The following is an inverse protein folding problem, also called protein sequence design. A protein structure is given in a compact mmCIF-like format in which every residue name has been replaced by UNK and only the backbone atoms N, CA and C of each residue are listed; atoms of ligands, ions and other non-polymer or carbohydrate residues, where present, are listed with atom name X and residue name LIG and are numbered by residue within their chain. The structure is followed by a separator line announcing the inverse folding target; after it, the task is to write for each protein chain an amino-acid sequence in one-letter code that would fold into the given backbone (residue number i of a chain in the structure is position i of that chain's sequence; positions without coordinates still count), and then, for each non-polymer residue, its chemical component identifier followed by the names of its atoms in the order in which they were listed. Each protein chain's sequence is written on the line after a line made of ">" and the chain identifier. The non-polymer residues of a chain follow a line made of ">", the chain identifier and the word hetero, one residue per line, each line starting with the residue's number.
data_IF_574038175665
#
_entry.id   IF_574038175665
#
_cell.length_a   1.000
_cell.length_b   1.000
_cell.length_c   1.000
_cell.angle_alpha   90.00
_cell.angle_beta   90.00
_cell.angle_gamma   90.00
#
_symmetry.space_group_name_H-M   'P 1'
#
loop_
_entity.id
_entity.type
_entity.pdbx_description
1 polymer ?
#
# COMPACT_ATOMS: atom_id res chain seq x y z
N UNK A 1 16.21 -8.93 7.66
CA UNK A 1 15.41 -9.10 7.50
C UNK A 1 14.48 -8.33 8.74
N UNK A 2 14.54 -7.27 9.29
CA UNK A 2 14.13 -7.22 10.43
C UNK A 2 12.87 -5.68 10.20
N UNK A 3 11.98 -5.79 10.57
CA UNK A 3 10.55 -5.13 11.06
C UNK A 3 10.80 -3.58 9.83
N UNK A 4 10.20 -3.73 9.42
CA UNK A 4 9.94 -2.63 7.85
C UNK A 4 9.58 -1.36 8.34
N UNK A 5 10.96 -0.81 8.95
CA UNK A 5 10.30 0.65 9.72
C UNK A 5 9.92 0.77 10.94
N UNK A 6 9.57 -0.45 11.27
CA UNK A 6 8.46 -0.40 12.68
C UNK A 6 7.19 -0.66 12.41
N UNK A 7 6.46 -0.96 11.31
CA UNK A 7 4.67 -0.32 11.20
C UNK A 7 4.50 -1.99 10.82
N UNK A 8 3.48 -2.09 12.42
CA UNK A 8 2.94 -3.68 12.67
C UNK A 8 2.01 -4.32 10.68
N UNK A 9 2.83 -5.54 11.08
CA UNK A 9 2.23 -6.10 9.59
C UNK A 9 0.78 -5.73 9.36
N UNK A 10 0.00 -6.17 10.06
CA UNK A 10 -1.66 -6.08 9.97
C UNK A 10 -1.70 -5.21 9.49
N UNK A 11 -1.38 -3.09 9.98
CA UNK A 11 -1.87 -2.17 9.19
C UNK A 11 -1.06 -2.33 7.01
N UNK A 12 0.14 -2.78 7.90
CA UNK A 12 1.12 -2.62 5.90
C UNK A 12 -0.17 -3.43 5.56
N UNK A 13 -0.78 -4.98 5.40
CA UNK A 13 -1.72 -5.37 4.96
C UNK A 13 -2.73 -4.69 4.35
N UNK A 14 -3.43 -4.53 5.83
CA UNK A 14 -4.56 -3.67 5.58
C UNK A 14 -4.84 -2.46 4.77
N UNK A 15 -3.60 -1.73 4.67
CA UNK A 15 -3.60 -0.49 4.04
C UNK A 15 -3.24 -1.33 2.29
N UNK A 16 -2.60 -2.56 2.02
CA UNK A 16 -2.27 -2.98 1.02
C UNK A 16 -3.49 -3.54 0.15
N UNK A 17 -4.38 -4.14 1.13
CA UNK A 17 -5.71 -4.78 1.02
C UNK A 17 -6.77 -3.73 0.64
N UNK A 18 -6.61 -2.28 1.12
CA UNK A 18 -7.91 -1.52 0.58
C UNK A 18 -7.04 -0.45 -0.34
N UNK A 19 -6.16 -0.20 -0.80
CA UNK A 19 -5.42 0.37 -1.79
C UNK A 19 -5.33 -0.42 -3.50
N UNK A 20 -5.38 -1.94 -3.04
CA UNK A 20 -4.83 -2.72 -4.47
C UNK A 20 -5.83 -4.16 -4.47
N UNK A 21 -6.85 -3.51 -3.56
CA UNK A 21 -7.94 -4.88 -3.61
C UNK A 21 -8.28 -5.74 -4.89
N UNK A 22 -7.38 -7.41 -4.90
CA UNK A 22 -8.71 -7.76 -5.83
C UNK A 22 -9.22 -9.32 -5.99
N UNK A 23 -9.87 -9.26 -6.64
CA UNK A 23 -10.99 -10.52 -5.81
C UNK A 23 -10.50 -11.61 -6.89
N UNK A 24 -10.00 -13.06 -6.22
CA UNK A 24 -9.71 -14.04 -6.96
C UNK A 24 -10.45 -15.47 -5.92
N UNK A 25 -11.58 -15.98 -6.89
CA UNK A 25 -12.50 -16.32 -6.43
C UNK A 25 -13.28 -15.69 -5.07
N UNK A 26 -13.31 -16.40 -3.89
CA UNK A 26 -13.65 -15.81 -2.45
C UNK A 26 -13.26 -14.89 -1.92
N UNK A 27 -11.47 -15.01 -2.17
CA UNK A 27 -10.30 -14.75 -1.46
C UNK A 27 -10.17 -13.16 -2.16
N UNK A 28 -10.31 -11.85 -1.39
CA UNK A 28 -9.33 -10.89 -1.93
C UNK A 28 -8.00 -10.78 -1.21
N UNK A 29 -7.37 -9.78 -2.41
CA UNK A 29 -5.96 -10.19 -1.55
C UNK A 29 -5.31 -8.94 -2.28
N UNK A 30 -4.39 -8.40 -1.95
CA UNK A 30 -3.46 -7.15 -2.41
C UNK A 30 -3.14 -7.53 -3.75
N UNK A 31 -3.11 -6.71 -4.58
CA UNK A 31 -2.69 -7.01 -6.35
C UNK A 31 -1.36 -6.15 -6.85
N UNK A 32 -0.60 -6.49 -6.89
CA UNK A 32 0.76 -5.29 -6.86
C UNK A 32 0.95 -5.18 -8.44
N UNK A 33 0.40 -5.42 -9.72
CA UNK A 33 0.32 -4.85 -10.60
C UNK A 33 -0.85 -3.77 -11.12
N UNK A 34 -1.12 -3.13 -10.25
CA UNK A 34 -2.43 -2.08 -10.41
C UNK A 34 -1.49 -0.52 -10.37
N UNK A 35 -2.66 -0.06 -11.27
CA UNK A 35 -1.75 1.54 -11.17
C UNK A 35 -3.46 2.62 -11.21
N UNK A 36 -3.28 3.61 -10.59
CA UNK A 36 -4.37 4.22 -10.44
C UNK A 36 -3.90 5.73 -11.36
N UNK A 37 -4.29 5.64 -12.58
CA UNK A 37 -3.94 7.19 -13.56
C UNK A 37 -5.08 8.29 -13.24
N UNK A 38 -5.19 8.76 -12.70
CA UNK A 38 -5.99 10.54 -12.42
C UNK A 38 -7.11 9.55 -12.36
N UNK A 39 -7.35 9.06 -10.89
CA UNK A 39 -8.52 8.17 -10.15
C UNK A 39 -8.97 7.20 -10.85
N UNK A 40 -8.54 6.55 -11.93
CA UNK A 40 -8.75 5.61 -12.61
C UNK A 40 -7.80 4.28 -12.61
N UNK A 41 -8.40 3.17 -11.55
CA UNK A 41 -8.14 1.71 -11.38
C UNK A 41 -7.72 1.10 -13.00
N UNK A 42 -6.30 0.83 -13.51
CA UNK A 42 -6.33 -0.46 -13.83
C UNK A 42 -5.45 -1.55 -13.63
N UNK A 43 -5.40 -2.89 -13.66
CA UNK A 43 -4.80 -3.93 -13.33
C UNK A 43 -4.20 -4.45 -14.71
N UNK A 44 -3.01 -5.04 -14.21
CA UNK A 44 -2.22 -5.60 -15.11
C UNK A 44 -1.68 -7.34 -15.23
N UNK A 45 -1.32 -7.88 -15.89
CA UNK A 45 -1.21 -9.90 -15.59
C UNK A 45 0.14 -9.56 -15.60
N UNK A 46 0.65 -8.62 -15.71
CA UNK A 46 2.63 -8.98 -15.06
C UNK A 46 3.29 -7.20 -14.74
N UNK A 47 4.61 -7.91 -13.98
CA UNK A 47 5.29 -6.93 -13.61
C UNK A 47 5.83 -6.17 -15.07
N UNK A 48 5.83 -6.60 -16.20
CA UNK A 48 6.52 -5.81 -16.98
C UNK A 48 5.18 -5.53 -17.55
N UNK A 49 4.36 -5.60 -18.13
CA UNK A 49 3.08 -5.06 -18.50
C UNK A 49 2.77 -3.81 -17.37
N UNK A 50 2.77 -3.75 -16.02
CA UNK A 50 2.50 -2.63 -15.42
C UNK A 50 3.76 -1.70 -15.74
N UNK A 51 5.05 -1.77 -15.82
CA UNK A 51 5.88 -1.03 -15.80
C UNK A 51 5.65 -0.18 -17.51
N UNK A 52 5.62 -0.78 -18.51
CA UNK A 52 5.10 -0.67 -19.68
C UNK A 52 3.84 0.38 -19.61
N UNK A 53 3.11 0.16 -19.23
CA UNK A 53 2.16 1.29 -18.70
C UNK A 53 2.31 2.54 -18.13
N UNK A 54 3.04 2.29 -16.90
CA UNK A 54 3.56 3.54 -16.10
C UNK A 54 4.40 4.49 -17.00
N UNK A 55 5.26 4.02 -17.53
CA UNK A 55 6.49 4.67 -18.74
C UNK A 55 5.82 5.15 -19.58
N UNK A 56 4.37 4.49 -19.93
CA UNK A 56 3.83 5.60 -21.22
C UNK A 56 2.72 6.57 -20.79
N UNK A 57 2.38 6.24 -19.81
CA UNK A 57 1.50 7.28 -19.18
C UNK A 57 2.74 8.58 -18.90
N UNK A 58 3.78 8.07 -17.50
CA UNK A 58 4.71 9.50 -17.10
C UNK A 58 5.31 10.22 -18.69
N UNK A 59 5.74 9.43 -19.77
CA UNK A 59 6.09 9.94 -20.82
C UNK A 59 5.32 10.97 -21.61
N UNK A 60 4.32 10.94 -21.23
CA UNK A 60 2.98 11.60 -21.93
C UNK A 60 2.61 13.07 -20.84
N UNK A 61 3.48 12.77 -20.24
CA UNK A 61 2.59 13.75 -18.80
C UNK A 61 2.05 13.70 -17.96
N UNK A 62 1.87 12.57 -17.72
CA UNK A 62 0.57 12.02 -16.88
C UNK A 62 1.49 11.73 -15.67
N UNK A 63 1.40 12.48 -14.72
CA UNK A 63 2.13 11.58 -13.22
C UNK A 63 1.55 11.73 -12.24
N UNK A 64 0.25 12.30 -12.01
CA UNK A 64 -0.57 11.53 -11.38
C UNK A 64 -1.09 10.26 -11.18
N UNK A 65 -0.11 9.75 -10.74
CA UNK A 65 -0.09 7.55 -11.31
C UNK A 65 0.34 7.29 -9.79
N UNK A 66 -0.92 6.74 -9.23
CA UNK A 66 -0.58 5.66 -7.65
C UNK A 66 0.28 4.42 -8.28
N UNK A 67 0.90 3.63 -7.65
CA UNK A 67 1.63 2.76 -7.78
C UNK A 67 1.73 1.47 -6.95
N UNK A 68 1.41 0.17 -7.52
CA UNK A 68 1.56 -0.95 -6.98
C UNK A 68 0.84 -1.28 -5.60
N UNK A 69 0.77 -1.66 -4.82
CA UNK A 69 0.45 -2.82 -2.95
C UNK A 69 -0.21 -1.76 -2.34
N UNK A 70 0.62 -0.49 -2.48
CA UNK A 70 0.48 0.64 -1.78
C UNK A 70 0.11 1.94 -1.94
N UNK A 71 0.07 1.76 -3.21
CA UNK A 71 -0.36 2.89 -4.12
C UNK A 71 0.12 4.19 -4.00
N UNK A 72 1.65 4.25 -4.15
CA UNK A 72 2.51 5.26 -3.75
C UNK A 72 2.58 6.29 -4.98
N UNK A 73 1.62 7.11 -5.24
CA UNK A 73 2.04 8.06 -6.01
C UNK A 73 3.53 8.60 -6.67
N UNK A 74 3.32 8.33 -7.97
CA UNK A 74 4.51 8.68 -8.58
C UNK A 74 5.09 10.12 -8.93
N UNK A 75 3.92 10.98 -9.18
CA UNK A 75 4.49 12.56 -8.91
C UNK A 75 5.20 13.00 -7.84
N UNK A 76 4.70 13.06 -6.94
CA UNK A 76 4.91 12.99 -5.13
C UNK A 76 6.16 12.48 -4.37
N UNK A 77 6.72 11.08 -5.12
CA UNK A 77 7.20 10.09 -4.67
C UNK A 77 8.32 9.33 -5.56
N UNK A 78 8.64 10.01 -6.90
CA UNK A 78 9.60 9.36 -7.77
C UNK A 78 10.83 9.16 -7.34
N UNK A 79 11.36 10.34 -6.12
CA UNK A 79 12.19 10.47 -5.60
C UNK A 79 12.99 9.16 -4.79
N UNK A 80 11.92 8.67 -4.10
CA UNK A 80 11.92 7.21 -3.33
C UNK A 80 11.93 6.43 -4.20
N UNK A 81 11.04 6.33 -5.51
CA UNK A 81 10.49 5.17 -5.60
C UNK A 81 11.57 5.06 -6.77
N UNK A 82 12.24 5.66 -7.03
CA UNK A 82 13.88 5.72 -8.11
C UNK A 82 13.45 5.44 -9.69
N UNK A 83 12.63 4.31 -10.07
CA UNK A 83 12.56 3.65 -11.42
C UNK A 83 11.13 3.53 -11.44
N UNK A 84 10.41 3.15 -12.85
CA UNK A 84 9.39 3.05 -13.14
C UNK A 84 9.27 0.92 -12.49
N UNK A 85 10.57 0.66 -12.70
CA UNK A 85 10.87 -0.69 -12.48
C UNK A 85 10.65 -0.80 -10.59
N UNK A 86 11.30 -0.05 -10.03
CA UNK A 86 11.29 -0.38 -8.63
C UNK A 86 10.35 0.85 -8.12
N UNK A 87 9.15 1.18 -8.74
CA UNK A 87 7.55 1.34 -8.88
C UNK A 87 6.78 0.39 -8.48
N UNK A 88 6.96 -0.10 -8.93
CA UNK A 88 6.17 -1.59 -9.47
C UNK A 88 6.71 -2.76 -8.94
N UNK A 89 7.82 -2.54 -8.48
CA UNK A 89 8.79 -4.06 -7.85
C UNK A 89 7.62 -3.98 -6.43
N UNK A 90 7.05 -5.32 -5.94
CA UNK A 90 5.91 -5.15 -4.74
C UNK A 90 7.09 -4.48 -3.72
N UNK A 91 8.39 -5.01 -3.17
CA UNK A 91 8.86 -4.91 -1.98
C UNK A 91 9.66 -3.45 -1.96
N UNK A 92 10.10 -2.38 -2.81
CA UNK A 92 10.52 -1.41 -2.57
C UNK A 92 9.20 -0.69 -2.56
N UNK A 93 7.99 -1.03 -3.19
CA UNK A 93 6.87 -0.28 -2.82
C UNK A 93 6.11 -0.28 -1.78
N UNK A 94 6.38 -1.49 -1.45
CA UNK A 94 5.63 -1.83 0.52
C UNK A 94 6.56 -1.12 1.01
N UNK A 95 7.93 -1.05 1.09
CA UNK A 95 8.85 -0.45 1.57
C UNK A 95 9.02 1.23 1.65
N UNK A 96 8.46 2.01 0.45
CA UNK A 96 8.38 3.32 0.33
C UNK A 96 7.31 3.32 1.43
N UNK A 97 5.79 2.95 1.03
CA UNK A 97 4.79 3.28 1.35
C UNK A 97 4.94 2.82 3.04
N UNK A 98 5.55 2.06 3.45
CA UNK A 98 6.20 1.91 5.12
C UNK A 98 6.65 2.50 5.62
N UNK A 99 7.74 3.60 5.08
CA UNK A 99 8.21 4.70 5.50
C UNK A 99 7.21 6.03 5.74
N UNK A 100 6.43 6.32 4.56
CA UNK A 100 5.47 7.23 4.62
C UNK A 100 4.50 7.27 5.73
N UNK A 101 3.81 5.73 5.90
CA UNK A 101 2.79 5.59 7.15
C UNK A 101 3.78 5.67 8.39
N UNK A 102 5.18 5.05 8.37
CA UNK A 102 5.57 5.60 9.95
C UNK A 102 5.98 6.90 9.61
N UNK A 103 6.05 7.91 8.70
CA UNK A 103 6.39 9.04 9.30
C UNK A 103 5.19 10.10 9.57
N UNK A 104 3.90 9.52 9.05
CA UNK A 104 2.44 10.05 9.59
C UNK A 104 2.50 9.97 11.46
N UNK A 105 3.15 8.45 11.11
CA UNK A 105 2.99 7.90 12.73
C UNK A 105 3.77 8.39 13.68
N UNK A 106 5.03 9.07 13.78
CA UNK A 106 6.07 9.37 14.32
C UNK A 106 5.19 11.47 14.59
N UNK A 107 4.18 11.74 13.55
CA UNK A 107 3.50 12.95 14.35
C UNK A 107 2.44 12.42 14.77
N UNK A 108 2.04 11.47 15.07
CA UNK A 108 0.10 11.29 15.56
C UNK A 108 0.51 10.91 16.60
N UNK A 109 1.33 9.76 16.59
CA UNK A 109 1.90 8.53 18.05
C UNK A 109 0.70 7.95 18.01
N UNK A 110 -0.57 7.66 17.19
CA UNK A 110 -1.66 6.81 16.60
C UNK A 110 -1.90 6.02 15.61
N UNK A 111 -1.52 4.70 15.29
CA UNK A 111 -1.53 4.37 13.69
C UNK A 111 -3.14 4.47 13.40
N UNK A 112 -3.91 4.56 14.47
CA UNK A 112 -5.13 4.85 13.36
C UNK A 112 -4.97 6.12 12.51
N UNK A 113 -4.78 7.35 13.32
CA UNK A 113 -4.51 8.38 12.88
C UNK A 113 -3.74 8.68 11.67
N UNK A 114 -2.31 7.72 11.82
CA UNK A 114 -1.37 7.39 11.22
C UNK A 114 -1.94 7.29 9.59
N UNK A 115 -1.82 6.36 9.47
CA UNK A 115 -3.60 5.65 8.14
C UNK A 115 -3.96 6.12 7.98
N UNK A 116 -5.05 6.91 9.00
CA UNK A 116 -6.03 8.43 8.23
C UNK A 116 -5.38 9.36 7.31
N UNK A 117 -3.93 9.72 8.17
CA UNK A 117 -3.43 11.16 6.99
C UNK A 117 -2.58 10.39 6.03
N UNK A 118 -2.11 9.21 6.14
CA UNK A 118 -1.77 8.60 4.92
C UNK A 118 -2.55 8.29 2.94
N UNK A 119 -3.53 8.61 3.75
CA UNK A 119 -4.72 8.87 2.52
C UNK A 119 -5.02 10.08 2.15
N UNK A 120 -5.29 10.76 3.54
CA UNK A 120 -5.65 12.29 3.55
C UNK A 120 -5.73 13.09 4.59
N UNK A 121 -5.18 14.13 4.79
CA UNK A 121 -4.97 14.68 6.28
C UNK A 121 -5.60 15.48 6.79
N UNK A 122 -7.52 15.62 5.45
CA UNK A 122 -8.48 16.14 6.31
C UNK A 122 -9.40 15.17 6.42
N UNK A 123 -9.54 15.08 8.02
CA UNK A 123 -10.25 13.87 8.55
C UNK A 123 -11.18 13.69 8.29
N UNK A 124 -12.36 14.57 7.63
CA UNK A 124 -13.62 13.64 7.17
C UNK A 124 -13.47 12.87 5.78
N UNK A 125 -12.03 12.61 5.12
CA UNK A 125 -11.34 12.24 4.20
C UNK A 125 -10.69 11.10 4.67
N UNK A 126 -9.59 10.98 5.58
CA UNK A 126 -8.95 10.00 5.71
C UNK A 126 -9.56 9.01 7.01
N UNK A 127 -10.61 9.99 7.85
CA UNK A 127 -11.11 9.19 9.18
C UNK A 127 -12.22 7.64 8.59
N UNK A 128 -12.78 8.20 7.73
CA UNK A 128 -13.29 7.06 6.79
C UNK A 128 -12.60 5.85 6.14
N UNK A 129 -11.60 6.40 6.00
CA UNK A 129 -10.34 5.46 5.14
C UNK A 129 -10.06 4.43 6.11
N UNK A 130 -9.17 5.11 7.39
CA UNK A 130 -8.82 4.31 8.35
C UNK A 130 -10.05 3.30 8.87
N UNK A 131 -11.28 3.35 9.18
CA UNK A 131 -12.07 2.91 9.61
C UNK A 131 -12.52 1.61 8.31
N UNK A 132 -12.36 1.72 7.29
CA UNK A 132 -11.93 0.61 6.24
C UNK A 132 -10.92 0.04 6.41
N UNK A 133 -9.68 0.45 6.37
CA UNK A 133 -8.42 -0.45 6.71
C UNK A 133 -8.42 -1.19 7.98
N UNK A 134 -8.88 -0.61 9.29
CA UNK A 134 -9.23 -1.36 10.42
C UNK A 134 -10.31 -2.71 10.49
N UNK A 135 -10.74 -2.39 9.31
CA UNK A 135 -12.26 -3.64 9.36
C UNK A 135 -11.06 -4.65 8.37
N UNK A 136 -10.79 -4.67 7.41
CA UNK A 136 -9.84 -5.25 6.56
C UNK A 136 -9.07 -6.45 7.84
N UNK A 137 -8.13 -5.27 8.46
CA UNK A 137 -7.32 -6.18 9.81
C UNK A 137 -8.03 -7.41 10.57
N UNK A 138 -9.37 -6.58 10.80
CA UNK A 138 -10.70 -7.22 11.84
C UNK A 138 -10.53 -8.91 11.01
N UNK A 139 -10.75 -8.68 9.75
CA UNK A 139 -10.99 -10.05 8.67
C UNK A 139 -10.09 -10.43 8.61
N UNK A 140 -8.67 -10.65 8.63
CA UNK A 140 -7.45 -11.18 8.82
C UNK A 140 -7.41 -12.57 9.77
N UNK A 141 -7.12 -13.86 9.31
CA UNK A 141 -7.76 -14.81 9.58
C UNK A 141 -6.26 -14.68 10.81
N UNK A 142 -6.41 -14.60 12.31
CA UNK A 142 -5.44 -14.79 12.84
C UNK A 142 -4.81 -16.24 12.53
N UNK A 143 -3.59 -16.65 11.76
CA UNK A 143 -3.29 -17.62 12.20
C UNK A 143 -2.62 -18.08 12.90
N UNK A 144 -3.11 -19.30 13.85
CA UNK A 144 -2.68 -19.86 15.18
C UNK A 144 -0.81 -19.96 15.37
N UNK A 145 -0.25 -19.80 14.25
CA UNK A 145 1.03 -20.09 14.13
C UNK A 145 2.12 -19.72 14.65
N UNK A 146 2.11 -19.07 15.84
CA UNK A 146 2.30 -17.56 16.47
C UNK A 146 2.47 -17.79 17.89
N UNK A 147 1.60 -19.25 18.83
CA UNK A 147 1.66 -20.06 20.07
C UNK A 147 1.99 -21.33 19.95
N UNK A 148 2.75 -22.02 19.27
CA UNK A 148 3.84 -22.90 18.81
C UNK A 148 5.00 -23.03 19.72
N UNK A 149 5.25 -22.74 20.78
CA UNK A 149 6.62 -22.41 21.00
C UNK A 149 7.03 -22.03 22.81
N UNK A 150 6.99 -22.81 23.35
CA UNK A 150 7.48 -23.01 24.87
C UNK A 150 6.36 -23.19 25.99
N UNK A 151 6.24 -24.51 26.60
CA UNK A 151 6.01 -24.81 27.70
C UNK A 151 5.61 -26.37 27.24
N UNK A 152 6.22 -27.41 28.16
CA UNK A 152 7.19 -27.71 29.24
C UNK A 152 7.74 -28.85 29.18
#
# INVERSE_FOLDING_TARGET
>A
MGRMNEVPPAILYGVALQESKMLFGEKALPYPWTLNVEKVPMRFKSYEASVAALRGYVSRGVNSVDCGLLQVNWGYHHDKLKTFWTAMDPYPNIGVGARLLRSHFVVTRNWFDAVARYHNANPTIGVPYAKSVYRHIAEIPLSPVALGGVRG
#
